data_IF_794657027357
#
_entry.id   IF_794657027357
#
_cell.length_a   1.000
_cell.length_b   1.000
_cell.length_c   1.000
_cell.angle_alpha   90.00
_cell.angle_beta   90.00
_cell.angle_gamma   90.00
#
_symmetry.space_group_name_H-M   'P 1'
#
loop_
_entity.id
_entity.type
_entity.pdbx_description
1 polymer ?
#
# COMPACT_ATOMS: atom_id res chain seq x y z
N UNK A 1 0.22 39.75 -12.55
CA UNK A 1 0.64 38.85 -13.41
C UNK A 1 1.92 37.65 -13.16
N UNK A 2 1.74 36.62 -12.27
CA UNK A 2 3.23 36.16 -12.26
C UNK A 2 3.45 35.45 -13.33
N UNK A 3 4.52 35.97 -13.93
CA UNK A 3 5.18 35.72 -15.64
C UNK A 3 5.88 34.32 -15.04
N UNK A 4 5.62 33.35 -15.92
CA UNK A 4 6.12 31.94 -15.88
C UNK A 4 7.90 32.21 -16.24
N UNK A 5 8.23 31.51 -15.04
CA UNK A 5 9.78 31.11 -14.97
C UNK A 5 10.32 30.28 -16.80
N UNK A 6 11.33 31.03 -17.25
CA UNK A 6 11.98 30.16 -18.48
C UNK A 6 12.15 28.57 -18.25
N UNK A 7 11.48 27.96 -19.24
CA UNK A 7 11.53 26.67 -18.97
C UNK A 7 10.05 26.10 -18.68
N UNK A 8 9.14 27.19 -18.82
CA UNK A 8 7.84 26.18 -18.04
C UNK A 8 7.33 25.65 -19.22
N UNK A 9 7.26 26.23 -20.81
CA UNK A 9 7.28 25.66 -22.09
C UNK A 9 8.01 24.93 -22.42
N UNK A 10 7.66 23.97 -22.29
CA UNK A 10 8.11 23.14 -23.28
C UNK A 10 7.76 22.44 -24.77
N UNK A 11 8.67 22.86 -25.84
CA UNK A 11 7.85 22.87 -27.06
C UNK A 11 8.51 21.60 -28.17
N UNK A 12 7.59 20.81 -28.37
CA UNK A 12 7.67 19.34 -29.48
C UNK A 12 7.29 19.81 -30.78
N UNK A 13 8.68 20.05 -32.12
CA UNK A 13 8.17 19.60 -33.26
C UNK A 13 7.52 21.58 -33.42
N UNK A 14 8.36 22.24 -32.64
CA UNK A 14 8.06 23.83 -32.87
C UNK A 14 6.69 24.11 -32.17
N UNK A 15 5.70 23.23 -31.44
CA UNK A 15 4.60 23.27 -30.55
C UNK A 15 4.64 23.47 -29.24
N UNK A 16 4.47 24.27 -28.63
CA UNK A 16 4.31 24.17 -27.06
C UNK A 16 3.19 23.08 -26.57
N UNK A 17 4.29 21.71 -26.32
CA UNK A 17 3.39 20.36 -25.90
C UNK A 17 3.44 20.49 -24.25
N UNK A 18 3.88 20.55 -23.72
CA UNK A 18 4.00 20.63 -21.98
C UNK A 18 3.96 22.07 -21.22
N UNK A 19 3.11 22.56 -20.31
CA UNK A 19 3.43 23.33 -19.81
C UNK A 19 3.68 23.18 -18.00
N UNK A 20 4.79 23.44 -17.75
CA UNK A 20 5.20 22.69 -16.16
C UNK A 20 5.46 24.05 -15.24
N UNK A 21 4.50 24.48 -14.07
CA UNK A 21 4.55 25.20 -13.28
C UNK A 21 4.74 24.90 -12.03
N UNK A 22 5.21 23.98 -11.41
CA UNK A 22 4.62 23.08 -10.01
C UNK A 22 5.56 24.56 -9.19
N UNK A 23 5.03 24.71 -7.84
CA UNK A 23 5.27 25.41 -6.52
C UNK A 23 5.69 26.39 -6.88
N UNK A 24 4.95 27.48 -7.93
CA UNK A 24 5.14 28.78 -7.86
C UNK A 24 4.61 29.81 -7.62
N UNK A 25 3.51 29.25 -6.05
CA UNK A 25 2.41 30.39 -5.57
C UNK A 25 1.65 30.63 -6.46
N UNK A 26 1.07 30.14 -7.52
CA UNK A 26 -0.08 30.63 -8.27
C UNK A 26 -1.24 30.33 -7.87
N UNK A 27 -1.99 31.41 -7.83
CA UNK A 27 -3.48 31.82 -7.28
C UNK A 27 -4.40 31.25 -8.25
N UNK A 28 -3.93 31.23 -9.49
CA UNK A 28 -4.98 31.19 -10.62
C UNK A 28 -4.01 30.79 -11.91
N UNK A 29 -4.09 29.55 -12.88
CA UNK A 29 -3.56 29.32 -14.04
C UNK A 29 -3.22 30.86 -14.81
N UNK A 30 -1.88 30.15 -15.67
CA UNK A 30 -1.49 31.32 -16.56
C UNK A 30 -2.82 31.86 -17.92
N UNK A 31 -3.08 33.27 -17.83
CA UNK A 31 -4.57 33.58 -18.74
C UNK A 31 -4.48 32.60 -20.07
N UNK A 32 -3.38 32.72 -20.67
CA UNK A 32 -3.02 32.21 -21.80
C UNK A 32 -3.38 30.37 -21.85
N UNK A 33 -3.57 29.85 -21.18
CA UNK A 33 -3.66 28.74 -21.02
C UNK A 33 -4.43 27.94 -22.06
N UNK A 34 -5.35 28.38 -22.01
CA UNK A 34 -6.47 28.25 -23.47
C UNK A 34 -6.06 28.39 -25.04
N UNK A 35 -5.38 29.34 -25.01
CA UNK A 35 -4.81 29.60 -26.03
C UNK A 35 -3.65 28.47 -26.71
N UNK A 36 -3.06 27.82 -26.18
CA UNK A 36 -1.82 26.78 -26.11
C UNK A 36 -2.42 25.61 -26.41
N UNK A 37 -3.48 24.97 -27.52
CA UNK A 37 -4.23 24.05 -27.58
C UNK A 37 -3.31 23.28 -28.35
N UNK A 38 -2.31 22.98 -28.60
CA UNK A 38 -0.87 22.04 -28.72
C UNK A 38 -0.42 21.14 -27.27
N UNK A 39 -0.93 21.30 -26.14
CA UNK A 39 -0.45 20.99 -24.92
C UNK A 39 -0.80 19.72 -25.13
N UNK A 40 -0.07 18.73 -24.55
CA UNK A 40 -0.18 17.05 -24.12
C UNK A 40 -0.31 17.06 -22.51
N UNK A 41 0.45 18.17 -21.84
CA UNK A 41 0.85 17.94 -20.18
C UNK A 41 0.67 19.36 -19.98
N UNK A 42 0.03 19.36 -18.63
CA UNK A 42 -0.42 20.40 -18.39
C UNK A 42 0.05 19.97 -16.41
N UNK A 43 1.25 21.02 -16.12
CA UNK A 43 1.53 20.53 -14.61
C UNK A 43 1.48 21.75 -13.49
N UNK A 44 0.68 21.95 -12.64
CA UNK A 44 -0.12 23.04 -12.27
C UNK A 44 0.41 22.76 -10.80
N UNK A 45 0.79 21.66 -10.13
CA UNK A 45 1.07 21.18 -8.80
C UNK A 45 1.47 22.03 -7.80
N UNK A 46 1.22 21.66 -6.76
CA UNK A 46 1.61 22.89 -5.85
C UNK A 46 1.66 24.00 -5.39
N UNK A 47 0.76 24.93 -6.45
CA UNK A 47 0.04 26.29 -6.29
C UNK A 47 -0.64 26.06 -4.95
N UNK A 48 -1.30 27.43 -5.10
CA UNK A 48 -2.84 28.43 -4.30
C UNK A 48 -3.92 28.61 -5.52
N UNK A 49 -3.88 27.67 -6.68
CA UNK A 49 -5.15 27.65 -7.36
C UNK A 49 -6.15 27.47 -6.87
N UNK A 50 -7.34 28.26 -6.53
CA UNK A 50 -8.47 28.15 -6.54
C UNK A 50 -9.73 27.10 -7.49
N UNK A 51 -9.35 28.10 -8.43
CA UNK A 51 -10.38 27.48 -9.61
C UNK A 51 -9.48 27.45 -11.12
N UNK A 52 -10.03 26.43 -12.05
CA UNK A 52 -9.32 26.68 -13.53
C UNK A 52 -10.31 27.22 -13.90
N UNK A 53 -9.69 28.04 -15.32
CA UNK A 53 -10.98 28.79 -16.04
C UNK A 53 -11.94 28.44 -17.06
N UNK A 54 -12.40 27.94 -17.38
CA UNK A 54 -13.25 27.14 -18.59
C UNK A 54 -12.33 27.04 -19.85
N UNK A 55 -11.92 28.48 -20.05
CA UNK A 55 -10.76 27.84 -21.56
C UNK A 55 -10.00 26.59 -21.72
N UNK A 56 -9.91 26.22 -20.45
CA UNK A 56 -9.08 24.35 -20.30
C UNK A 56 -9.91 23.33 -21.27
N UNK A 57 -11.32 23.56 -21.47
CA UNK A 57 -11.83 22.93 -22.70
C UNK A 57 -11.09 23.01 -24.01
N UNK A 58 -10.66 24.18 -24.33
CA UNK A 58 -9.91 23.68 -25.75
C UNK A 58 -8.76 22.92 -25.56
N UNK A 59 -8.08 22.81 -24.78
CA UNK A 59 -7.27 21.49 -24.79
C UNK A 59 -7.77 20.43 -24.95
N UNK A 60 -8.02 19.58 -26.11
CA UNK A 60 -8.57 19.10 -26.41
C UNK A 60 -7.90 17.28 -26.87
N UNK A 61 -6.53 17.99 -27.07
CA UNK A 61 -5.50 17.24 -27.38
C UNK A 61 -4.41 16.85 -25.64
N UNK A 62 -5.09 17.69 -24.90
CA UNK A 62 -4.43 17.20 -23.33
C UNK A 62 -4.85 15.52 -23.11
N UNK A 63 -3.35 15.40 -22.71
CA UNK A 63 -2.99 13.87 -22.00
C UNK A 63 -2.90 13.52 -20.45
N UNK A 64 -2.19 14.80 -19.84
CA UNK A 64 -1.90 14.14 -18.64
C UNK A 64 -2.37 15.73 -17.61
N UNK A 65 -2.87 16.05 -16.58
CA UNK A 65 -2.94 17.14 -15.93
C UNK A 65 -3.30 16.93 -14.64
N UNK A 66 -1.63 17.81 -13.99
CA UNK A 66 -1.75 17.67 -12.86
C UNK A 66 -2.06 19.19 -12.15
N UNK A 67 -2.57 18.72 -10.59
CA UNK A 67 -3.37 19.98 -9.98
C UNK A 67 -2.99 19.44 -8.58
N UNK A 68 -2.17 18.38 -8.25
CA UNK A 68 -1.68 18.00 -6.68
C UNK A 68 -1.84 19.33 -6.25
N UNK A 69 -1.96 18.93 -4.85
CA UNK A 69 -1.85 20.44 -3.68
C UNK A 69 -2.01 21.66 -4.21
N UNK A 70 -3.36 21.91 -4.28
CA UNK A 70 -4.07 23.15 -4.66
C UNK A 70 -5.30 23.44 -3.81
N UNK A 71 -5.65 24.54 -4.14
CA UNK A 71 -7.25 24.93 -3.24
C UNK A 71 -8.41 24.43 -4.28
N UNK A 72 -8.94 23.75 -4.78
CA UNK A 72 -9.20 23.42 -5.81
C UNK A 72 -10.96 23.11 -5.31
N UNK A 73 -11.73 23.44 -5.49
CA UNK A 73 -12.92 23.26 -4.57
C UNK A 73 -13.78 22.74 -5.76
N UNK A 74 -13.87 22.61 -7.10
CA UNK A 74 -14.12 21.46 -8.66
C UNK A 74 -13.43 22.41 -9.33
N UNK A 75 -14.07 21.67 -10.65
CA UNK A 75 -13.50 21.78 -11.87
C UNK A 75 -14.38 22.49 -12.74
N UNK A 76 -14.34 23.11 -13.65
CA UNK A 76 -15.03 23.95 -14.72
C UNK A 76 -16.09 22.85 -15.83
N UNK A 77 -17.28 23.13 -15.97
CA UNK A 77 -18.12 22.37 -16.82
C UNK A 77 -17.17 21.45 -18.58
N UNK A 78 -16.75 22.62 -18.89
CA UNK A 78 -15.52 22.60 -20.06
C UNK A 78 -14.49 21.71 -19.81
N UNK A 79 -14.38 21.02 -18.43
CA UNK A 79 -13.17 19.71 -18.25
C UNK A 79 -13.36 18.76 -19.51
N UNK A 80 -15.05 18.12 -19.62
CA UNK A 80 -15.49 17.45 -20.20
C UNK A 80 -15.26 17.22 -21.56
N UNK A 81 -15.09 18.32 -22.31
CA UNK A 81 -14.20 18.54 -23.36
C UNK A 81 -12.50 17.89 -24.04
N UNK A 82 -12.08 17.18 -22.87
CA UNK A 82 -10.56 17.03 -23.30
C UNK A 82 -10.57 15.32 -23.20
N UNK A 83 -11.65 14.60 -24.02
CA UNK A 83 -11.43 13.92 -24.77
C UNK A 83 -10.29 12.85 -25.07
N UNK A 84 -8.92 13.59 -25.04
CA UNK A 84 -7.77 12.82 -25.23
C UNK A 84 -6.92 12.73 -23.58
N UNK A 85 -7.88 13.01 -22.70
CA UNK A 85 -7.22 12.85 -21.49
C UNK A 85 -7.04 11.44 -20.68
N UNK A 86 -6.12 11.14 -20.12
CA UNK A 86 -5.94 9.59 -19.67
C UNK A 86 -5.36 9.72 -18.05
N UNK A 87 -5.14 10.79 -17.87
CA UNK A 87 -3.99 11.19 -16.33
C UNK A 87 -4.87 12.43 -16.09
N UNK A 88 -5.29 12.43 -14.68
CA UNK A 88 -5.87 13.71 -13.85
C UNK A 88 -5.73 13.50 -12.76
N UNK A 89 -4.60 14.00 -11.63
CA UNK A 89 -4.04 14.12 -10.67
C UNK A 89 -4.69 15.46 -9.93
N UNK A 90 -5.45 15.42 -9.31
CA UNK A 90 -6.22 16.18 -8.24
C UNK A 90 -6.09 16.12 -6.86
N UNK A 91 -4.91 15.25 -6.16
CA UNK A 91 -4.16 14.83 -4.69
C UNK A 91 -4.17 16.03 -3.88
N UNK A 92 -4.35 16.18 -2.64
CA UNK A 92 -3.89 17.22 -1.84
C UNK A 92 -4.75 18.64 -2.40
N UNK A 93 -6.35 18.74 -2.50
CA UNK A 93 -6.99 19.53 -2.92
C UNK A 93 -8.28 19.85 -1.77
N UNK A 94 -9.22 20.50 -2.23
CA UNK A 94 -10.44 20.99 -1.18
C UNK A 94 -11.50 20.49 -1.74
N UNK A 95 -11.77 18.93 -2.41
CA UNK A 95 -12.47 18.69 -2.99
C UNK A 95 -14.08 18.32 -2.09
N UNK A 96 -14.54 18.43 -2.06
CA UNK A 96 -15.85 18.15 -1.71
C UNK A 96 -16.72 16.76 -2.03
N UNK A 97 -16.55 16.53 -3.29
CA UNK A 97 -17.21 15.43 -4.37
C UNK A 97 -16.44 15.60 -5.51
N UNK A 98 -16.45 14.41 -6.01
CA UNK A 98 -15.58 13.69 -7.15
C UNK A 98 -16.43 15.07 -8.72
N UNK A 99 -15.82 15.82 -9.00
CA UNK A 99 -16.05 17.15 -10.12
C UNK A 99 -16.73 16.02 -11.26
N UNK A 100 -18.60 16.71 -11.32
CA UNK A 100 -19.81 15.60 -12.03
C UNK A 100 -19.05 15.44 -13.61
N UNK A 101 -18.15 16.54 -14.20
CA UNK A 101 -17.70 16.25 -15.31
C UNK A 101 -16.18 15.74 -15.71
N UNK A 102 -16.00 15.08 -14.60
CA UNK A 102 -14.71 13.71 -14.71
C UNK A 102 -15.53 12.89 -15.21
N UNK A 103 -16.92 12.53 -14.71
CA UNK A 103 -16.80 11.10 -15.19
C UNK A 103 -17.91 10.90 -16.61
N UNK A 104 -17.06 11.90 -17.28
CA UNK A 104 -17.67 11.84 -18.51
C UNK A 104 -16.54 11.54 -19.36
N UNK A 105 -15.34 11.71 -18.89
CA UNK A 105 -13.97 11.68 -19.82
C UNK A 105 -13.87 10.57 -20.37
N UNK A 106 -14.02 10.12 -21.16
CA UNK A 106 -14.04 8.93 -21.74
C UNK A 106 -13.05 7.76 -21.99
N UNK A 107 -11.81 8.54 -21.95
CA UNK A 107 -10.59 7.42 -22.04
C UNK A 107 -9.96 7.79 -20.53
N UNK A 108 -10.50 8.30 -19.70
CA UNK A 108 -9.73 8.25 -18.25
C UNK A 108 -8.91 6.98 -18.00
N UNK A 109 -7.87 6.58 -17.89
CA UNK A 109 -6.98 5.50 -17.10
C UNK A 109 -6.92 6.02 -15.40
N UNK A 110 -6.06 6.98 -15.32
CA UNK A 110 -6.06 7.41 -14.37
C UNK A 110 -6.06 8.66 -13.44
N UNK A 111 -7.29 8.30 -12.18
CA UNK A 111 -7.92 9.51 -11.35
C UNK A 111 -7.10 9.53 -10.23
N UNK A 112 -6.41 10.44 -9.74
CA UNK A 112 -5.80 10.55 -8.17
C UNK A 112 -6.94 11.70 -7.67
N UNK A 113 -7.07 11.54 -5.81
CA UNK A 113 -7.92 12.26 -5.54
C UNK A 113 -7.71 12.07 -3.88
N UNK A 114 -6.25 11.67 -3.67
CA UNK A 114 -5.83 11.46 -2.43
C UNK A 114 -5.83 13.03 -1.48
N UNK A 115 -6.28 12.88 -0.41
CA UNK A 115 -5.60 14.12 0.40
C UNK A 115 -6.92 15.28 0.19
N UNK A 116 -8.22 14.60 0.20
CA UNK A 116 -9.47 15.60 -0.20
C UNK A 116 -10.62 15.77 0.68
N UNK A 117 -11.86 15.64 0.69
CA UNK A 117 -12.81 16.35 1.75
C UNK A 117 -14.04 15.61 1.24
N UNK A 118 -13.38 14.40 0.19
CA UNK A 118 -14.81 13.58 -0.26
C UNK A 118 -15.69 12.70 0.90
N UNK A 119 -16.32 13.06 0.95
CA UNK A 119 -17.96 11.81 1.85
C UNK A 119 -18.23 10.91 0.97
N UNK A 120 -18.21 10.99 -0.61
CA UNK A 120 -18.86 10.17 -0.76
C UNK A 120 -18.54 10.10 -2.57
N UNK A 121 -18.64 8.51 -2.95
CA UNK A 121 -18.33 8.45 -4.44
C UNK A 121 -19.29 8.24 -5.04
N UNK A 122 -19.51 9.39 -5.98
CA UNK A 122 -20.77 8.87 -7.26
C UNK A 122 -20.89 7.33 -7.90
N UNK A 123 -22.30 7.04 -7.89
CA UNK A 123 -22.40 5.66 -8.59
C UNK A 123 -22.10 6.17 -9.92
N UNK A 124 -21.92 7.78 -10.74
CA UNK A 124 -21.82 7.81 -12.03
C UNK A 124 -19.89 6.95 -12.49
N UNK A 125 -19.37 7.11 -11.23
CA UNK A 125 -18.19 6.21 -11.65
C UNK A 125 -17.66 5.10 -11.85
N UNK A 126 -18.90 4.45 -12.38
CA UNK A 126 -19.04 3.30 -12.86
C UNK A 126 -19.06 3.59 -14.57
N UNK A 127 -19.00 4.33 -14.71
CA UNK A 127 -18.97 5.26 -16.46
C UNK A 127 -17.56 5.28 -16.77
N UNK A 128 -17.09 5.11 -16.07
CA UNK A 128 -15.16 5.16 -16.32
C UNK A 128 -14.65 3.78 -16.71
N UNK A 129 -15.04 2.91 -17.56
CA UNK A 129 -14.59 1.50 -17.44
C UNK A 129 -13.51 1.44 -18.27
N UNK A 130 -12.50 2.71 -18.86
CA UNK A 130 -11.68 2.28 -18.98
C UNK A 130 -10.46 2.65 -17.65
N UNK A 131 -10.51 2.57 -16.31
CA UNK A 131 -10.38 2.88 -15.46
C UNK A 131 -9.42 1.96 -14.93
N UNK A 132 -7.73 2.26 -14.63
CA UNK A 132 -7.10 1.12 -14.34
C UNK A 132 -6.59 1.52 -12.71
N UNK A 133 -6.46 2.56 -12.67
CA UNK A 133 -5.99 3.44 -11.13
C UNK A 133 -7.14 4.42 -10.91
N UNK A 134 -7.13 4.06 -9.34
CA UNK A 134 -8.47 4.86 -8.85
C UNK A 134 -7.66 5.37 -7.27
N UNK A 135 -7.46 6.31 -7.07
CA UNK A 135 -6.77 6.60 -5.33
C UNK A 135 -7.50 8.13 -4.81
N UNK A 136 -8.23 7.00 -3.61
CA UNK A 136 -9.12 8.28 -3.19
C UNK A 136 -8.82 7.83 -1.54
N UNK A 137 -7.68 7.66 -1.48
CA UNK A 137 -7.59 7.85 0.08
C UNK A 137 -7.20 9.12 0.18
N UNK A 138 -7.24 8.87 2.25
CA UNK A 138 -7.45 10.23 2.85
C UNK A 138 -8.30 11.30 2.51
N UNK A 139 -9.29 10.46 2.59
CA UNK A 139 -11.25 11.39 2.33
C UNK A 139 -11.65 10.69 4.00
N UNK A 140 -13.31 11.16 3.87
CA UNK A 140 -14.22 11.04 4.88
C UNK A 140 -15.53 9.74 4.34
N UNK A 141 -14.83 9.06 3.49
CA UNK A 141 -15.49 7.59 2.82
C UNK A 141 -15.68 6.80 3.91
N UNK A 142 -17.24 6.84 3.84
CA UNK A 142 -17.90 5.60 4.81
C UNK A 142 -18.45 4.77 4.07
N UNK A 143 -18.42 4.28 2.87
CA UNK A 143 -18.91 3.66 1.76
C UNK A 143 -18.41 3.75 0.58
N UNK A 144 -18.35 2.82 -0.53
CA UNK A 144 -18.29 3.24 -1.82
C UNK A 144 -19.21 2.73 -2.83
N UNK A 145 -19.69 2.97 -3.98
CA UNK A 145 -20.96 3.16 -4.54
C UNK A 145 -20.59 1.51 -4.92
N UNK A 146 -21.72 0.26 -5.52
CA UNK A 146 -21.59 -0.79 -5.72
C UNK A 146 -20.90 -0.89 -7.32
N UNK A 147 -21.03 0.54 -8.37
CA UNK A 147 -20.57 0.43 -9.57
C UNK A 147 -19.47 0.80 -9.48
N UNK A 148 -18.44 0.84 -8.29
CA UNK A 148 -16.81 0.47 -8.37
C UNK A 148 -16.22 -0.78 -8.46
N UNK A 149 -16.95 -1.90 -8.13
CA UNK A 149 -16.92 -3.01 -8.02
C UNK A 149 -16.95 -3.62 -9.29
N UNK A 150 -17.71 -2.86 -10.68
CA UNK A 150 -17.74 -3.00 -11.94
C UNK A 150 -16.66 -2.87 -13.03
N UNK A 151 -15.69 -1.77 -12.28
CA UNK A 151 -14.49 -1.60 -13.12
C UNK A 151 -13.38 -2.65 -13.16
N UNK A 152 -13.99 -3.82 -14.04
CA UNK A 152 -13.03 -4.70 -13.79
C UNK A 152 -12.05 -4.65 -14.70
N UNK A 153 -11.47 -3.40 -15.13
CA UNK A 153 -10.30 -3.28 -15.51
C UNK A 153 -9.25 -2.33 -14.45
N UNK A 154 -9.61 -2.10 -13.39
CA UNK A 154 -9.29 -1.60 -12.66
C UNK A 154 -7.68 -2.56 -12.18
N UNK A 155 -6.40 -1.67 -11.68
CA UNK A 155 -5.46 -2.76 -12.10
C UNK A 155 -4.65 -2.07 -10.23
N UNK A 156 -5.25 -0.68 -9.49
CA UNK A 156 -4.80 -0.42 -8.58
C UNK A 156 -6.04 0.50 -8.01
N UNK A 157 -6.05 0.35 -6.59
CA UNK A 157 -7.40 0.84 -6.19
C UNK A 157 -6.33 1.20 -4.46
N UNK A 158 -6.67 2.29 -4.13
CA UNK A 158 -6.29 3.13 -2.89
C UNK A 158 -7.36 3.89 -2.33
N UNK A 159 -8.12 2.61 -1.38
CA UNK A 159 -9.31 3.41 -0.30
C UNK A 159 -8.43 3.79 1.00
N UNK A 160 -7.55 3.90 1.38
CA UNK A 160 -6.49 3.92 2.77
C UNK A 160 -7.17 5.17 3.25
N UNK A 161 -6.96 5.69 4.44
CA UNK A 161 -7.09 6.62 5.31
C UNK A 161 -8.84 7.09 5.21
N UNK A 162 -9.58 6.31 5.33
CA UNK A 162 -10.72 6.93 5.24
C UNK A 162 -11.81 6.07 6.58
N UNK A 163 -13.08 6.10 6.32
CA UNK A 163 -13.97 5.88 7.52
C UNK A 163 -14.37 4.29 6.95
N UNK A 164 -14.09 3.81 6.36
CA UNK A 164 -15.02 2.45 5.89
C UNK A 164 -15.53 1.16 7.20
N UNK A 165 -16.35 0.76 7.05
CA UNK A 165 -16.63 0.06 8.22
C UNK A 165 -16.60 -1.20 7.60
N UNK A 166 -16.86 -1.42 6.34
CA UNK A 166 -16.96 -2.77 5.31
C UNK A 166 -16.27 -2.70 3.72
N UNK A 167 -16.26 -3.93 3.18
CA UNK A 167 -16.18 -4.26 1.87
C UNK A 167 -16.94 -5.12 1.82
N UNK A 168 -17.73 -4.99 0.41
CA UNK A 168 -18.52 -6.32 -0.07
C UNK A 168 -17.96 -7.26 -0.77
N UNK A 169 -18.71 -8.63 -0.63
CA UNK A 169 -18.06 -9.99 -1.50
C UNK A 169 -17.85 -9.03 -3.39
N UNK A 170 -18.85 -8.53 -3.75
CA UNK A 170 -18.75 -7.88 -4.89
C UNK A 170 -17.09 -7.38 -5.04
N UNK A 171 -15.53 -7.35 -4.21
CA UNK A 171 -14.70 -6.81 -4.77
C UNK A 171 -14.47 -8.17 -5.24
N UNK A 172 -14.48 -9.23 -5.40
CA UNK A 172 -13.70 -10.11 -5.91
C UNK A 172 -14.14 -10.19 -7.34
N UNK A 173 -14.96 -9.39 -7.93
CA UNK A 173 -15.25 -8.80 -9.62
C UNK A 173 -14.10 -8.09 -10.27
N UNK A 174 -13.23 -7.57 -9.43
CA UNK A 174 -11.76 -6.80 -9.73
C UNK A 174 -10.59 -7.62 -10.23
N UNK A 175 -10.94 -8.35 -10.69
CA UNK A 175 -9.98 -9.45 -11.40
C UNK A 175 -8.69 -9.30 -12.01
N UNK A 176 -8.64 -7.74 -12.44
CA UNK A 176 -7.29 -7.29 -13.07
C UNK A 176 -6.54 -6.95 -12.16
N UNK A 177 -6.94 -6.12 -10.55
CA UNK A 177 -6.54 -5.63 -9.65
C UNK A 177 -4.87 -6.48 -9.10
N UNK A 178 -4.14 -5.64 -8.91
CA UNK A 178 -2.80 -5.89 -8.57
C UNK A 178 -2.44 -5.52 -7.52
N UNK A 179 -2.92 -4.12 -7.22
CA UNK A 179 -2.83 -3.03 -5.73
C UNK A 179 -4.29 -2.98 -4.99
N UNK A 180 -4.16 -3.56 -4.02
CA UNK A 180 -5.28 -2.93 -3.28
C UNK A 180 -4.20 -2.60 -1.60
N UNK A 181 -4.75 -0.91 -1.47
CA UNK A 181 -4.52 -0.28 -0.34
C UNK A 181 -5.88 0.22 0.29
N UNK A 182 -6.31 -0.78 1.40
CA UNK A 182 -7.54 -0.71 2.57
C UNK A 182 -7.28 0.06 3.90
N UNK A 183 -6.02 0.26 3.82
CA UNK A 183 -5.09 1.05 5.38
C UNK A 183 -5.70 1.84 6.03
N UNK A 184 -5.56 1.80 7.02
CA UNK A 184 -5.70 3.31 7.89
C UNK A 184 -7.61 3.15 8.16
N UNK A 185 -8.19 2.55 7.84
CA UNK A 185 -9.86 2.26 7.68
C UNK A 185 -10.63 1.82 9.31
N UNK A 186 -11.99 1.47 9.36
CA UNK A 186 -12.81 1.05 10.41
C UNK A 186 -13.10 -0.22 10.30
N UNK A 187 -12.63 -1.18 9.54
CA UNK A 187 -12.85 -2.30 8.66
C UNK A 187 -12.78 -3.29 10.35
N UNK A 188 -13.94 -4.22 10.56
CA UNK A 188 -14.24 -5.10 11.63
C UNK A 188 -13.61 -6.47 10.94
N UNK A 189 -13.78 -6.68 9.38
CA UNK A 189 -13.43 -8.09 8.83
C UNK A 189 -13.20 -7.55 7.11
N UNK A 190 -12.95 -8.79 6.64
CA UNK A 190 -13.04 -8.28 5.01
C UNK A 190 -13.21 -9.27 4.82
N UNK A 191 -14.32 -9.54 3.20
CA UNK A 191 -15.20 -10.58 2.06
C UNK A 191 -14.26 -11.74 1.86
N UNK A 192 -14.83 -12.77 1.98
CA UNK A 192 -14.16 -14.15 1.37
C UNK A 192 -13.55 -14.00 -0.07
N UNK A 193 -14.45 -13.21 -1.24
CA UNK A 193 -14.21 -12.72 -2.09
C UNK A 193 -12.66 -11.69 -2.59
N UNK A 194 -12.35 -11.13 -1.32
CA UNK A 194 -11.16 -10.97 -1.69
C UNK A 194 -10.01 -11.94 -1.94
N UNK A 195 -9.74 -12.94 -2.00
CA UNK A 195 -9.37 -14.32 -2.44
C UNK A 195 -9.53 -14.48 -3.86
N UNK A 196 -10.40 -13.73 -4.87
CA UNK A 196 -10.99 -14.44 -6.12
C UNK A 196 -10.07 -13.05 -6.61
N UNK A 197 -9.52 -11.97 -6.12
CA UNK A 197 -8.23 -10.86 -6.70
C UNK A 197 -7.32 -12.13 -7.28
N UNK A 198 -7.30 -12.67 -7.80
CA UNK A 198 -6.01 -14.08 -8.55
C UNK A 198 -5.03 -13.70 -9.03
N UNK A 199 -4.95 -11.99 -9.59
CA UNK A 199 -3.96 -11.22 -10.13
C UNK A 199 -3.13 -10.11 -8.74
N UNK A 200 -3.62 -10.09 -8.01
CA UNK A 200 -3.04 -9.56 -6.96
C UNK A 200 -1.37 -9.92 -6.91
N UNK A 201 -0.63 -9.11 -6.59
CA UNK A 201 0.57 -9.59 -7.35
C UNK A 201 1.49 -8.70 -6.43
N UNK A 202 1.17 -7.62 -6.42
CA UNK A 202 2.30 -6.58 -5.43
C UNK A 202 2.09 -6.32 -4.65
N UNK A 203 0.99 -5.89 -3.62
CA UNK A 203 0.74 -5.30 -2.42
C UNK A 203 -0.88 -5.49 -2.37
N UNK A 204 -1.28 -6.02 -1.00
CA UNK A 204 -3.12 -6.01 0.06
C UNK A 204 -1.81 -5.62 1.31
N UNK A 205 -2.90 -3.90 1.50
CA UNK A 205 -2.84 -3.40 2.59
C UNK A 205 -3.90 -3.48 3.30
N UNK A 206 -3.90 -3.80 4.61
CA UNK A 206 -5.14 -4.23 5.75
C UNK A 206 -4.74 -3.37 6.70
N UNK A 207 -3.49 -3.02 6.74
CA UNK A 207 -2.94 -2.19 8.30
C UNK A 207 -3.62 -1.42 8.93
N UNK A 208 -3.66 -0.98 10.26
CA UNK A 208 -4.62 0.17 11.09
C UNK A 208 -6.06 0.05 10.87
N UNK A 209 -6.60 -1.20 11.40
CA UNK A 209 -8.39 -1.46 11.06
C UNK A 209 -8.74 -2.19 12.54
N UNK A 210 -9.56 -2.93 12.48
CA UNK A 210 -10.62 -3.79 13.51
C UNK A 210 -10.57 -5.08 13.41
N UNK A 211 -9.56 -5.86 12.40
CA UNK A 211 -9.67 -6.72 12.06
C UNK A 211 -9.36 -7.85 13.50
N UNK A 212 -10.36 -8.75 13.74
CA UNK A 212 -10.72 -9.62 14.58
C UNK A 212 -9.67 -10.82 13.65
N UNK A 213 -10.27 -11.36 12.66
CA UNK A 213 -9.53 -12.62 11.66
C UNK A 213 -9.27 -12.37 10.47
N UNK A 214 -8.80 -12.71 9.51
CA UNK A 214 -9.19 -12.98 7.94
C UNK A 214 -9.29 -14.26 7.51
N UNK A 215 -10.33 -13.91 6.01
CA UNK A 215 -10.89 -15.29 5.85
C UNK A 215 -9.34 -15.93 4.67
N UNK A 216 -9.83 -17.31 4.84
CA UNK A 216 -9.01 -18.64 4.61
C UNK A 216 -8.35 -18.15 3.24
N UNK A 217 -9.92 -18.00 2.39
CA UNK A 217 -9.01 -17.56 1.31
C UNK A 217 -8.30 -16.52 0.27
N UNK A 218 -7.79 -15.87 1.72
CA UNK A 218 -6.66 -14.61 0.96
C UNK A 218 -5.60 -16.04 0.87
N UNK A 219 -5.80 -17.25 1.16
CA UNK A 219 -4.64 -18.03 1.14
C UNK A 219 -4.76 -18.34 -0.82
N UNK A 220 -5.44 -17.92 -1.24
CA UNK A 220 -5.57 -17.95 -2.81
C UNK A 220 -4.77 -17.48 -3.74
N UNK A 221 -4.18 -16.21 -3.07
CA UNK A 221 -3.46 -15.28 -3.69
C UNK A 221 -1.97 -15.31 -3.83
N UNK A 222 -1.74 -16.47 -4.47
CA UNK A 222 -0.71 -17.31 -5.00
C UNK A 222 0.35 -15.94 -5.64
N UNK A 223 0.26 -14.79 -6.02
CA UNK A 223 0.82 -13.85 -7.15
C UNK A 223 1.69 -13.16 -5.50
N UNK A 224 0.96 -12.63 -4.81
CA UNK A 224 1.41 -11.61 -3.73
C UNK A 224 2.23 -11.03 -3.50
N UNK A 225 3.12 -10.28 -3.44
CA UNK A 225 4.41 -9.82 -3.21
C UNK A 225 4.46 -9.55 -1.39
N UNK A 226 3.19 -8.46 -1.10
CA UNK A 226 3.65 -7.96 0.01
C UNK A 226 2.14 -7.93 0.77
N UNK A 227 2.30 -7.99 2.11
CA UNK A 227 0.41 -8.51 2.78
C UNK A 227 1.31 -7.28 4.11
N UNK A 228 0.48 -6.70 4.20
CA UNK A 228 0.31 -5.87 5.30
C UNK A 228 -0.60 -6.06 5.78
N UNK A 229 -0.48 -6.89 7.71
CA UNK A 229 -1.63 -6.58 8.40
C UNK A 229 -1.41 -6.27 9.82
N UNK A 230 -0.55 -5.14 10.05
CA UNK A 230 -0.11 -4.43 11.08
C UNK A 230 -1.15 -3.88 11.82
N UNK A 231 -0.98 -3.56 13.29
CA UNK A 231 -2.17 -2.81 13.54
C UNK A 231 -3.05 -2.78 13.63
N UNK A 232 -3.73 -4.37 13.72
CA UNK A 232 -5.27 -5.21 13.74
C UNK A 232 -5.46 -5.78 15.24
N UNK A 233 -6.46 -6.55 15.66
CA UNK A 233 -7.03 -7.17 16.56
C UNK A 233 -6.80 -8.78 16.59
N UNK A 234 -5.55 -9.00 15.03
CA UNK A 234 -6.02 -10.86 14.88
C UNK A 234 -5.53 -11.34 16.32
N UNK A 235 -6.31 -12.39 16.82
CA UNK A 235 -6.22 -13.68 17.69
C UNK A 235 -5.28 -14.85 16.71
N UNK A 236 -5.56 -14.75 15.66
CA UNK A 236 -5.00 -16.17 15.11
C UNK A 236 -4.84 -16.23 13.68
N UNK A 237 -4.14 -16.53 13.15
CA UNK A 237 -4.55 -16.49 11.44
C UNK A 237 -4.61 -17.89 10.89
N UNK A 238 -5.21 -17.87 9.26
CA UNK A 238 -6.03 -19.31 8.64
C UNK A 238 -4.58 -20.02 8.09
N UNK A 239 -4.36 -21.46 8.41
CA UNK A 239 -3.44 -22.56 7.85
C UNK A 239 -3.23 -22.37 6.01
N UNK A 240 -4.35 -21.56 5.69
CA UNK A 240 -4.02 -21.39 3.91
C UNK A 240 -3.31 -19.78 3.70
N UNK A 241 -2.62 -19.05 4.88
CA UNK A 241 -2.04 -17.96 4.28
C UNK A 241 -0.26 -18.61 4.17
N UNK A 242 -0.38 -19.98 4.35
CA UNK A 242 1.19 -20.37 3.76
C UNK A 242 1.25 -20.80 2.02
N UNK A 243 -0.31 -20.97 1.91
CA UNK A 243 -0.05 -21.03 0.44
C UNK A 243 0.28 -19.45 -0.24
N UNK A 244 0.54 -18.98 0.16
CA UNK A 244 1.49 -17.62 -0.74
C UNK A 244 2.40 -17.92 -1.58
N UNK A 245 2.55 -18.52 -2.02
CA UNK A 245 4.11 -19.26 -2.51
C UNK A 245 4.48 -17.77 -3.20
N UNK A 246 3.99 -16.88 -3.46
CA UNK A 246 4.93 -15.33 -4.15
C UNK A 246 5.28 -14.67 -3.05
N UNK A 247 4.99 -14.49 -1.81
CA UNK A 247 5.16 -13.74 -0.85
C UNK A 247 6.79 -13.65 -0.44
N UNK A 248 6.70 -12.38 -0.74
CA UNK A 248 8.09 -11.99 -0.34
C UNK A 248 8.51 -11.45 1.08
N UNK A 249 7.19 -10.31 1.74
CA UNK A 249 6.99 -9.70 2.66
C UNK A 249 5.78 -9.26 3.65
N UNK A 250 5.76 -10.12 5.12
CA UNK A 250 4.70 -10.39 5.59
C UNK A 250 4.67 -9.61 6.68
N UNK A 251 3.95 -8.57 7.05
CA UNK A 251 4.17 -7.37 8.07
C UNK A 251 2.44 -8.11 9.10
N UNK A 252 2.99 -8.14 10.74
CA UNK A 252 1.87 -8.75 11.44
C UNK A 252 1.85 -7.45 12.86
N UNK A 253 2.73 -7.08 12.92
CA UNK A 253 3.62 -6.06 14.19
C UNK A 253 1.78 -5.66 14.23
N UNK A 254 1.83 -5.04 16.00
CA UNK A 254 0.98 -4.60 16.58
C UNK A 254 -0.82 -5.68 16.80
N UNK A 255 -0.22 -6.69 16.61
CA UNK A 255 -1.56 -7.58 16.65
C UNK A 255 -2.22 -8.63 18.25
N UNK A 256 -2.44 -9.57 18.11
CA UNK A 256 -2.87 -10.34 19.56
C UNK A 256 -2.58 -11.67 19.09
N UNK A 257 -1.15 -12.21 18.22
CA UNK A 257 -0.88 -13.38 17.88
C UNK A 257 -0.62 -13.90 19.18
N UNK A 258 -1.26 -15.47 19.09
CA UNK A 258 -0.41 -16.36 20.56
C UNK A 258 0.46 -17.46 19.57
N UNK A 259 0.22 -17.88 18.71
CA UNK A 259 1.08 -18.64 17.63
C UNK A 259 1.05 -18.51 16.09
N UNK A 260 1.58 -18.92 15.40
CA UNK A 260 1.90 -19.04 14.12
C UNK A 260 1.45 -19.99 13.40
N UNK A 261 0.74 -20.11 12.14
CA UNK A 261 0.69 -21.50 11.23
C UNK A 261 2.07 -22.51 11.08
N UNK A 262 1.42 -23.44 10.89
CA UNK A 262 2.84 -24.63 11.04
C UNK A 262 2.64 -24.37 9.18
N UNK A 263 1.77 -24.26 8.76
CA UNK A 263 1.27 -23.73 6.94
C UNK A 263 2.81 -22.64 6.45
N UNK A 264 3.22 -21.98 7.77
CA UNK A 264 4.22 -21.08 6.95
C UNK A 264 5.26 -21.18 6.82
N UNK A 265 5.82 -22.64 6.98
CA UNK A 265 7.41 -22.85 6.68
C UNK A 265 7.09 -23.39 5.15
N UNK A 266 5.97 -23.18 4.09
CA UNK A 266 5.80 -23.28 2.99
C UNK A 266 6.28 -22.14 2.50
N UNK A 267 6.41 -21.22 2.92
CA UNK A 267 6.57 -19.85 2.36
C UNK A 267 7.98 -19.37 1.87
N UNK A 268 7.91 -19.83 0.79
CA UNK A 268 9.66 -20.84 0.25
C UNK A 268 10.12 -19.20 -0.52
N UNK A 269 9.74 -17.95 -0.64
CA UNK A 269 9.94 -16.67 -1.47
C UNK A 269 10.38 -15.58 -0.03
N UNK A 270 9.92 -15.74 1.35
CA UNK A 270 9.35 -15.12 2.27
C UNK A 270 10.97 -14.49 2.98
N UNK A 271 10.83 -12.98 2.82
CA UNK A 271 12.34 -12.39 3.14
C UNK A 271 12.32 -11.54 3.88
N UNK A 272 11.01 -10.79 4.52
CA UNK A 272 11.02 -10.34 5.63
C UNK A 272 9.47 -11.49 6.16
N UNK A 273 9.95 -11.10 7.74
CA UNK A 273 8.56 -11.21 8.26
C UNK A 273 8.70 -10.50 10.16
N UNK A 274 7.88 -9.70 10.08
CA UNK A 274 7.25 -8.66 10.97
C UNK A 274 6.51 -9.08 11.79
N UNK A 275 6.36 -9.58 13.59
CA UNK A 275 5.93 -10.02 14.52
C UNK A 275 5.92 -9.22 15.66
N UNK A 276 6.64 -8.27 15.69
CA UNK A 276 6.88 -7.21 16.93
C UNK A 276 5.07 -7.00 17.21
N UNK A 277 5.11 -6.63 18.70
CA UNK A 277 4.64 -6.21 19.13
C UNK A 277 2.97 -7.30 19.29
N UNK A 278 3.71 -8.40 19.43
CA UNK A 278 1.87 -9.42 19.63
C UNK A 278 2.51 -10.22 20.76
N UNK A 279 1.68 -11.50 21.01
CA UNK A 279 1.66 -12.29 22.34
C UNK A 279 2.07 -14.02 21.69
N UNK A 280 3.06 -13.91 20.91
CA UNK A 280 3.54 -15.21 20.64
C UNK A 280 4.47 -15.84 21.54
N UNK A 281 3.92 -16.93 21.91
CA UNK A 281 4.61 -17.78 23.06
C UNK A 281 5.42 -18.93 22.75
N UNK A 282 5.59 -19.32 21.27
CA UNK A 282 6.54 -20.54 20.46
C UNK A 282 6.16 -19.98 18.94
N UNK A 283 7.60 -20.91 18.18
CA UNK A 283 7.22 -20.40 16.69
C UNK A 283 7.50 -21.95 16.50
N UNK A 284 6.26 -22.44 15.42
CA UNK A 284 6.21 -23.61 15.25
C UNK A 284 7.32 -24.05 14.58
N UNK A 285 7.34 -25.82 14.31
CA UNK A 285 8.94 -26.07 13.85
C UNK A 285 8.94 -25.99 12.47
N UNK A 286 8.01 -26.01 11.99
CA UNK A 286 8.36 -25.63 10.67
C UNK A 286 9.22 -24.25 9.96
N UNK A 287 9.05 -23.52 10.73
CA UNK A 287 9.62 -21.94 10.33
C UNK A 287 10.55 -21.91 9.92
N UNK A 288 11.40 -23.26 10.03
CA UNK A 288 12.62 -23.59 9.58
C UNK A 288 12.49 -23.64 8.02
N UNK A 289 11.72 -24.06 7.32
CA UNK A 289 11.37 -24.30 6.27
C UNK A 289 11.74 -22.90 5.29
N UNK A 290 11.74 -21.56 6.21
CA UNK A 290 11.70 -20.30 5.40
C UNK A 290 13.45 -19.76 4.61
N UNK A 291 13.75 -21.11 3.88
CA UNK A 291 15.22 -21.17 3.49
C UNK A 291 15.68 -19.76 3.09
N UNK A 292 14.66 -18.33 2.15
CA UNK A 292 14.85 -17.05 1.61
C UNK A 292 14.81 -16.03 2.81
N UNK A 293 14.10 -16.04 4.01
CA UNK A 293 14.30 -15.28 5.36
C UNK A 293 15.68 -14.45 5.46
N UNK A 294 15.23 -13.77 5.46
CA UNK A 294 16.70 -12.36 6.04
C UNK A 294 16.30 -11.89 7.12
N UNK A 295 15.22 -11.19 7.37
CA UNK A 295 14.84 -10.53 8.34
C UNK A 295 14.03 -11.16 8.86
N UNK A 296 14.08 -11.17 10.50
CA UNK A 296 12.63 -12.10 11.56
C UNK A 296 13.28 -11.11 12.18
N UNK A 297 11.70 -10.24 12.55
CA UNK A 297 11.61 -9.12 13.69
C UNK A 297 10.17 -9.90 14.63
N UNK A 298 10.76 -10.12 15.79
CA UNK A 298 9.90 -10.81 17.09
C UNK A 298 10.30 -9.99 18.36
N UNK A 299 10.15 -8.95 17.95
CA UNK A 299 10.30 -7.68 19.17
C UNK A 299 8.98 -7.63 20.14
N UNK A 300 9.26 -7.52 21.26
CA UNK A 300 7.91 -7.25 22.19
C UNK A 300 7.15 -8.16 21.84
N UNK A 301 7.00 -9.51 22.34
CA UNK A 301 6.35 -10.80 22.65
C UNK A 301 6.37 -11.45 23.77
N UNK A 302 5.56 -12.79 23.90
CA UNK A 302 5.87 -13.11 24.96
C UNK A 302 6.99 -15.31 24.96
N UNK A 303 7.70 -14.70 23.83
CA UNK A 303 8.73 -16.31 23.68
C UNK A 303 9.23 -16.47 24.86
N UNK A 304 9.61 -17.66 25.05
CA UNK A 304 9.89 -18.38 26.37
C UNK A 304 11.23 -19.18 26.39
N UNK A 305 10.90 -19.76 24.55
CA UNK A 305 11.87 -20.54 24.06
C UNK A 305 12.12 -20.63 22.46
N UNK A 306 13.61 -20.81 21.92
CA UNK A 306 13.28 -20.73 20.39
C UNK A 306 13.19 -22.24 19.95
N UNK A 307 12.74 -23.05 19.17
CA UNK A 307 13.07 -23.85 18.65
C UNK A 307 14.36 -24.10 18.23
N UNK A 308 14.98 -25.47 17.41
CA UNK A 308 16.11 -26.00 17.29
C UNK A 308 16.13 -25.60 15.48
N UNK A 309 14.73 -25.72 15.10
CA UNK A 309 14.44 -25.71 13.47
C UNK A 309 14.53 -24.45 12.92
N UNK A 310 15.13 -23.24 14.52
CA UNK A 310 15.46 -21.62 13.89
C UNK A 310 16.71 -22.05 12.83
N UNK A 311 17.54 -23.20 13.18
CA UNK A 311 18.80 -22.95 12.27
C UNK A 311 18.70 -23.37 10.94
N UNK A 312 17.42 -23.73 10.24
CA UNK A 312 17.14 -23.94 9.22
C UNK A 312 16.88 -22.37 7.99
N UNK A 313 17.16 -21.68 8.71
CA UNK A 313 16.42 -20.16 8.23
C UNK A 313 18.25 -19.76 7.53
N UNK A 314 18.60 -20.74 6.85
CA UNK A 314 19.79 -20.25 6.43
C UNK A 314 20.11 -19.01 5.11
N UNK A 315 19.53 -17.97 5.36
CA UNK A 315 19.82 -16.61 4.50
C UNK A 315 19.20 -15.75 5.74
N UNK A 316 18.88 -15.99 6.70
CA UNK A 316 19.03 -15.15 8.05
C UNK A 316 19.91 -14.56 8.19
N UNK A 317 19.81 -12.97 8.22
CA UNK A 317 20.69 -11.89 8.47
C UNK A 317 20.37 -11.53 9.75
N UNK A 318 19.37 -11.14 9.84
CA UNK A 318 18.54 -10.04 10.79
C UNK A 318 17.52 -11.10 11.88
N UNK A 319 18.02 -10.96 12.85
CA UNK A 319 17.21 -11.81 14.29
C UNK A 319 17.11 -10.64 15.67
N UNK A 320 15.57 -10.53 15.41
CA UNK A 320 15.61 -8.89 16.21
C UNK A 320 14.54 -9.86 17.86
N UNK A 321 14.83 -10.35 18.85
CA UNK A 321 14.18 -10.95 19.97
C UNK A 321 14.24 -9.55 21.34
N UNK A 322 14.01 -8.54 20.87
CA UNK A 322 14.15 -7.94 21.99
C UNK A 322 13.27 -7.59 23.31
N UNK A 323 12.93 -7.51 23.97
CA UNK A 323 11.50 -7.43 25.14
C UNK A 323 11.10 -8.97 24.83
N UNK A 324 11.23 -10.06 25.21
CA UNK A 324 10.41 -11.52 25.52
C UNK A 324 10.88 -12.12 26.70
N UNK A 325 10.62 -13.00 26.62
CA UNK A 325 11.29 -14.10 28.07
C UNK A 325 11.70 -15.20 27.84
N UNK A 326 13.10 -15.01 27.15
CA UNK A 326 14.00 -16.76 26.49
C UNK A 326 14.55 -16.53 27.77
N UNK A 327 15.00 -17.42 28.71
CA UNK A 327 15.51 -18.21 29.33
C UNK A 327 17.24 -18.51 29.29
N UNK A 328 17.19 -18.48 27.48
CA UNK A 328 18.16 -19.42 26.97
C UNK A 328 17.87 -19.29 25.07
N UNK A 329 18.89 -19.77 24.31
CA UNK A 329 18.41 -20.12 22.88
C UNK A 329 19.14 -21.18 22.62
N UNK A 330 18.68 -21.91 21.51
CA UNK A 330 19.28 -23.16 20.75
C UNK A 330 20.67 -22.99 20.34
N UNK A 331 21.78 -23.71 20.96
CA UNK A 331 23.34 -24.06 20.55
C UNK A 331 23.17 -23.95 19.05
N UNK A 332 22.12 -24.59 18.09
CA UNK A 332 21.75 -24.59 16.43
C UNK A 332 21.50 -23.25 15.75
N UNK A 333 21.09 -22.03 16.64
CA UNK A 333 21.37 -20.54 16.09
C UNK A 333 23.40 -20.83 16.10
N UNK A 334 24.07 -21.10 16.55
CA UNK A 334 25.17 -20.85 16.48
C UNK A 334 25.26 -20.99 14.76
N UNK A 335 24.73 -22.24 13.96
CA UNK A 335 24.46 -23.00 12.75
C UNK A 335 24.12 -22.15 11.94
N UNK A 336 23.79 -20.95 12.20
CA UNK A 336 22.96 -19.92 10.62
C UNK A 336 24.41 -19.55 10.21
N UNK A 337 24.41 -19.58 8.85
CA UNK A 337 25.66 -19.24 8.47
C UNK A 337 26.18 -17.70 7.25
N UNK A 338 24.67 -17.50 7.40
CA UNK A 338 24.38 -15.91 7.49
C UNK A 338 23.86 -14.63 8.57
N UNK A 339 24.07 -14.69 9.96
CA UNK A 339 23.31 -14.21 10.36
C UNK A 339 24.47 -13.14 11.00
N UNK A 340 24.38 -11.59 10.48
CA UNK A 340 25.03 -10.42 10.62
C UNK A 340 24.67 -9.66 11.71
N UNK A 341 23.51 -10.15 12.72
CA UNK A 341 22.51 -8.99 13.81
C UNK A 341 21.38 -10.38 14.65
N UNK A 342 22.35 -10.32 15.58
CA UNK A 342 21.42 -10.93 17.19
C UNK A 342 20.64 -10.30 18.71
N UNK A 343 19.52 -9.96 18.59
CA UNK A 343 19.17 -8.64 19.76
C UNK A 343 18.39 -9.72 20.68
N UNK A 344 19.17 -9.76 21.45
CA UNK A 344 18.63 -10.67 23.17
C UNK A 344 18.63 -9.74 23.44
N UNK A 345 18.64 -8.57 23.80
CA UNK A 345 18.25 -7.13 24.67
C UNK A 345 17.09 -7.82 25.32
N UNK A 346 16.80 -7.17 26.51
CA UNK A 346 15.32 -6.76 27.21
C UNK A 346 14.84 -8.53 27.46
N UNK A 347 15.85 -9.70 27.60
CA UNK A 347 15.16 -10.72 28.14
C UNK A 347 15.50 -11.07 28.91
N UNK A 348 15.06 -12.51 29.73
CA UNK A 348 15.17 -12.74 31.16
C UNK A 348 16.64 -14.15 30.83
N UNK A 349 17.62 -14.01 30.41
CA UNK A 349 18.35 -14.79 29.82
C UNK A 349 19.32 -15.14 31.24
N UNK A 350 18.86 -16.20 31.73
CA UNK A 350 19.82 -16.94 33.28
C UNK A 350 21.34 -16.97 32.93
N UNK A 351 21.77 -16.81 31.74
CA UNK A 351 23.30 -16.99 31.28
C UNK A 351 23.52 -16.52 30.06
N UNK A 352 24.54 -15.87 29.26
CA UNK A 352 25.69 -16.03 28.04
C UNK A 352 24.90 -17.31 27.40
N UNK A 353 24.14 -17.34 26.56
CA UNK A 353 23.72 -18.69 25.41
C UNK A 353 25.30 -18.82 24.55
N UNK A 354 25.21 -20.40 24.78
CA UNK A 354 26.64 -20.93 24.82
C UNK A 354 26.44 -20.57 23.25
N UNK A 355 25.47 -20.52 22.11
CA UNK A 355 25.56 -20.03 20.93
C UNK A 355 26.64 -18.53 20.05
N UNK A 356 26.55 -17.80 21.84
CA UNK A 356 27.09 -16.42 21.19
C UNK A 356 28.35 -16.26 20.67
N UNK A 357 29.14 -16.92 21.42
CA UNK A 357 30.97 -17.00 21.40
C UNK A 357 31.04 -17.38 19.62
N UNK A 358 30.64 -18.46 19.65
CA UNK A 358 30.72 -18.41 18.44
C UNK A 358 30.41 -17.78 17.14
N UNK A 359 28.80 -17.14 17.35
CA UNK A 359 28.43 -16.10 16.43
C UNK A 359 29.11 -14.84 16.27
N UNK A 360 30.03 -14.56 17.40
CA UNK A 360 30.57 -13.18 17.57
C UNK A 360 32.10 -13.67 17.02
N UNK A 361 32.93 -14.63 16.54
CA UNK A 361 34.38 -15.11 16.35
C UNK A 361 33.88 -14.98 15.12
N UNK A 362 32.57 -15.33 14.32
CA UNK A 362 32.32 -15.04 12.80
C UNK A 362 31.98 -13.97 12.50
N UNK A 363 31.89 -12.42 12.76
CA UNK A 363 31.69 -11.03 12.96
C UNK A 363 30.39 -11.18 13.21
N UNK A 364 29.45 -11.50 13.77
CA UNK A 364 27.81 -11.47 14.13
C UNK A 364 27.55 -10.28 15.12
N UNK A 365 26.73 -9.19 14.82
CA UNK A 365 26.92 -8.06 16.11
C UNK A 365 25.65 -9.14 16.60
N UNK A 366 26.50 -9.64 18.29
CA UNK A 366 24.86 -10.01 19.24
C UNK A 366 24.86 -8.81 20.46
N UNK A 367 23.88 -8.63 20.79
CA UNK A 367 23.19 -7.53 21.67
C UNK A 367 22.82 -8.22 23.24
N UNK A 368 23.43 -8.28 24.17
CA UNK A 368 22.29 -9.38 24.67
C UNK A 368 21.83 -8.72 26.29
#
# INVERSE_FOLDING_TARGET
MTTLPAGALVRRDGVVAELRAPGLGLDRPPAELGELTGLRLVDLAWNRITELPASIGRLTGLVTLRLDGNRLTGLPPRIAALRSLRELHLDGNALDAVPGPVLELPGLTSLFLYGNRLAALPAGLGRLRGLRHLAVGGNALTSVPGALWDLAGLRSLNLAENALTEIPEDIGRLRDLRMLDLGHNSLAGVPAALGDLENLSDYLYLSDNGLTSVPASLGRLRRLAYLNLTDNRLATLPETLGDLAALVELRLYGNRLTTLPESFGRLSRLRELHLRGNRVAGLPSSLGGLRELRVLDLRDNVLTRLPDAIAGLTALTHLDLRNNRLRDVPRALAALPRLEKLDLRWNKLDREPEAVDALRERGCVVLL
#
